data_IF_047985116709
#
_entry.id   IF_047985116709
#
_cell.length_a   1.000
_cell.length_b   1.000
_cell.length_c   1.000
_cell.angle_alpha   90.00
_cell.angle_beta   90.00
_cell.angle_gamma   90.00
#
_symmetry.space_group_name_H-M   'P 1'
#
loop_
_entity.id
_entity.type
_entity.pdbx_description
1 polymer ?
#
# COMPACT_ATOMS: atom_id res chain seq x y z
N UNK A 1 42.64 13.19 -12.15
CA UNK A 1 43.39 14.39 -12.29
C UNK A 1 42.88 15.10 -13.96
N UNK A 2 42.09 15.74 -13.51
CA UNK A 2 41.72 16.44 -14.69
C UNK A 2 41.51 17.94 -14.01
N UNK A 3 41.74 19.02 -14.27
CA UNK A 3 42.03 20.53 -13.98
C UNK A 3 41.05 20.86 -14.64
N UNK A 4 40.32 21.67 -14.33
CA UNK A 4 39.53 23.11 -14.89
C UNK A 4 39.87 24.07 -13.89
N UNK A 5 40.46 25.57 -14.51
CA UNK A 5 40.96 26.69 -14.44
C UNK A 5 39.70 27.72 -14.20
N UNK A 6 39.65 28.81 -12.74
CA UNK A 6 38.61 29.61 -12.65
C UNK A 6 38.80 30.51 -13.80
N UNK A 7 37.68 31.09 -14.27
CA UNK A 7 37.51 32.46 -14.31
C UNK A 7 36.17 33.37 -13.96
N UNK A 8 35.78 34.33 -13.10
CA UNK A 8 34.61 34.68 -12.62
C UNK A 8 33.79 35.28 -13.45
N UNK A 9 32.71 34.61 -13.32
CA UNK A 9 31.64 36.00 -13.49
C UNK A 9 30.49 35.08 -12.74
N UNK A 10 30.10 35.87 -11.59
CA UNK A 10 29.29 35.58 -10.70
C UNK A 10 27.76 35.76 -11.11
N UNK A 11 27.18 34.87 -11.68
CA UNK A 11 25.43 34.54 -11.83
C UNK A 11 25.28 34.14 -10.74
N UNK A 12 24.99 34.48 -9.33
CA UNK A 12 23.67 34.39 -8.50
C UNK A 12 22.46 33.40 -9.39
N UNK A 13 22.29 32.19 -9.82
CA UNK A 13 21.79 30.84 -10.06
C UNK A 13 21.82 30.77 -8.33
N UNK A 14 20.44 30.71 -7.75
CA UNK A 14 19.49 30.58 -6.93
C UNK A 14 18.88 29.20 -7.60
N UNK A 15 20.10 28.24 -7.33
CA UNK A 15 19.30 26.59 -7.40
C UNK A 15 18.74 26.50 -5.97
N UNK A 16 17.56 27.14 -6.25
CA UNK A 16 16.81 26.21 -5.40
C UNK A 16 16.82 24.87 -5.93
N UNK A 17 18.06 24.03 -4.88
CA UNK A 17 17.65 22.56 -4.91
C UNK A 17 16.37 22.44 -3.97
N UNK A 18 15.59 22.17 -4.56
CA UNK A 18 14.69 21.53 -3.94
C UNK A 18 14.73 20.16 -3.30
N UNK A 19 15.25 20.29 -1.54
CA UNK A 19 15.77 18.86 -0.96
C UNK A 19 14.85 18.07 -1.82
N UNK A 20 15.12 17.05 -2.66
CA UNK A 20 14.56 15.64 -2.62
C UNK A 20 14.96 15.05 -0.97
N UNK A 21 13.89 15.36 -0.85
CA UNK A 21 13.70 14.90 0.37
C UNK A 21 13.63 13.44 0.56
N UNK A 22 14.89 12.73 0.59
CA UNK A 22 14.83 11.57 0.64
C UNK A 22 14.08 11.43 2.13
N UNK A 23 12.58 10.76 1.81
CA UNK A 23 11.94 10.77 2.57
C UNK A 23 12.02 9.45 3.18
N UNK A 24 12.95 8.87 3.92
CA UNK A 24 13.04 7.90 4.99
C UNK A 24 11.38 8.24 5.64
N UNK A 25 10.70 6.97 5.40
CA UNK A 25 9.28 6.77 6.12
C UNK A 25 9.29 6.52 7.63
N UNK A 26 8.79 7.17 8.46
CA UNK A 26 9.17 7.62 9.86
C UNK A 26 9.48 5.93 11.09
N UNK A 27 8.48 5.32 10.26
CA UNK A 27 8.34 3.85 10.79
C UNK A 27 8.07 2.77 9.26
N UNK A 28 7.97 1.43 9.72
CA UNK A 28 7.33 0.63 8.63
C UNK A 28 6.32 0.86 7.71
N UNK A 29 5.70 1.20 8.33
CA UNK A 29 3.62 1.50 7.87
C UNK A 29 3.52 2.98 8.28
N UNK A 30 3.51 4.18 7.35
CA UNK A 30 2.94 5.18 7.77
C UNK A 30 1.67 5.38 7.64
N UNK A 31 0.68 6.62 8.50
CA UNK A 31 -0.51 6.67 7.66
C UNK A 31 -1.21 8.43 7.44
N UNK A 32 -2.12 8.33 7.21
CA UNK A 32 -2.53 9.53 6.93
C UNK A 32 -1.88 11.29 7.17
N UNK A 33 -1.39 11.10 8.86
CA UNK A 33 -1.08 11.73 9.08
C UNK A 33 0.43 12.38 8.43
N UNK A 34 1.48 11.35 8.31
CA UNK A 34 2.65 11.43 8.18
C UNK A 34 2.71 11.63 6.50
N UNK A 35 1.44 11.23 5.80
CA UNK A 35 1.27 11.55 4.58
C UNK A 35 0.31 12.70 4.18
N UNK A 36 0.26 13.64 5.33
CA UNK A 36 0.06 14.80 4.78
C UNK A 36 -1.54 14.92 4.43
N UNK A 37 -2.61 14.00 4.41
CA UNK A 37 -3.54 14.44 4.07
C UNK A 37 -4.95 15.29 4.80
N UNK A 38 -5.51 15.48 3.98
CA UNK A 38 -6.57 17.04 4.49
C UNK A 38 -7.28 15.57 5.90
N UNK A 39 -7.50 16.83 6.60
CA UNK A 39 -7.81 16.53 8.15
C UNK A 39 -9.17 16.67 9.31
N UNK A 40 -9.78 17.89 8.22
CA UNK A 40 -10.95 18.37 8.76
C UNK A 40 -12.27 18.47 7.73
N UNK A 41 -13.49 17.60 8.31
CA UNK A 41 -13.81 17.32 9.44
C UNK A 41 -13.04 16.17 9.93
N UNK A 42 -12.81 14.98 9.20
CA UNK A 42 -11.70 14.16 9.67
C UNK A 42 -10.87 13.47 8.67
N UNK A 43 -9.61 12.63 8.24
CA UNK A 43 -8.51 11.72 7.78
C UNK A 43 -9.18 12.15 6.08
N UNK A 44 -9.06 12.77 5.66
CA UNK A 44 -10.13 12.24 3.97
C UNK A 44 -8.73 12.48 3.21
N UNK A 45 -8.80 11.43 2.00
CA UNK A 45 -7.87 11.07 1.45
C UNK A 45 -8.22 10.60 -0.34
N UNK A 46 -8.59 11.94 -1.40
CA UNK A 46 -9.23 11.37 -2.64
C UNK A 46 -7.92 11.22 -3.59
N UNK A 47 -7.86 9.96 -3.99
CA UNK A 47 -7.22 9.75 -4.95
C UNK A 47 -8.07 9.51 -6.56
N UNK A 48 -7.66 10.34 -7.65
CA UNK A 48 -8.30 10.23 -8.88
C UNK A 48 -10.12 9.98 -8.12
N UNK A 49 -10.91 9.12 -8.28
CA UNK A 49 -12.56 9.20 -8.64
C UNK A 49 -12.69 8.37 -6.97
N UNK A 50 -11.73 8.16 -5.82
CA UNK A 50 -11.69 7.47 -4.93
C UNK A 50 -11.32 8.55 -3.59
N UNK A 51 -12.36 8.33 -2.63
CA UNK A 51 -11.97 8.89 -1.32
C UNK A 51 -12.00 8.01 -0.29
N UNK A 52 -10.69 8.12 0.30
CA UNK A 52 -10.31 7.06 1.68
C UNK A 52 -10.48 7.75 2.59
N UNK A 53 -11.37 7.18 4.26
CA UNK A 53 -11.02 7.22 5.45
C UNK A 53 -10.13 7.78 6.20
N UNK A 54 -9.14 6.57 5.54
CA UNK A 54 -7.64 5.50 6.36
C UNK A 54 -6.96 5.44 5.36
N UNK A 55 -5.47 5.66 5.21
CA UNK A 55 -4.39 5.49 3.71
C UNK A 55 -3.56 4.59 4.86
N UNK A 56 -3.07 4.07 4.23
CA UNK A 56 -1.68 3.34 4.78
C UNK A 56 -0.01 3.34 3.61
N UNK A 57 0.87 3.61 3.87
CA UNK A 57 1.88 3.69 3.30
C UNK A 57 3.21 2.47 3.78
N UNK A 58 3.73 1.72 2.93
CA UNK A 58 4.66 0.95 3.11
C UNK A 58 5.84 0.93 1.99
N UNK A 59 7.15 0.71 2.35
CA UNK A 59 7.91 0.56 1.41
C UNK A 59 8.53 -1.03 1.31
N UNK A 60 8.71 -1.64 0.19
CA UNK A 60 8.97 -2.66 -0.08
C UNK A 60 10.62 -3.06 -0.05
N UNK A 61 10.82 -3.37 1.92
CA UNK A 61 12.82 -4.17 1.73
C UNK A 61 13.43 -5.47 0.93
N UNK A 62 14.08 -4.58 0.86
CA UNK A 62 15.32 -6.13 0.06
C UNK A 62 15.01 -6.46 -1.40
N UNK A 63 14.26 -5.34 -1.67
CA UNK A 63 14.30 -5.25 -3.12
C UNK A 63 15.87 -4.99 -4.36
N UNK A 64 15.81 -5.63 -5.45
CA UNK A 64 16.79 -5.57 -6.47
C UNK A 64 17.06 -3.49 -6.58
N UNK A 65 18.05 -2.85 -6.76
CA UNK A 65 18.57 -1.50 -7.21
C UNK A 65 17.49 -1.28 -7.93
N UNK A 66 17.18 -1.88 -9.31
CA UNK A 66 15.91 -1.74 -10.51
C UNK A 66 14.90 -1.29 -9.90
N UNK A 67 14.41 -1.88 -8.73
CA UNK A 67 13.06 -1.80 -8.01
C UNK A 67 13.27 -0.75 -6.95
N UNK A 68 14.06 -0.50 -6.47
CA UNK A 68 14.50 0.60 -5.75
C UNK A 68 13.25 1.66 -5.58
N UNK A 69 12.96 2.39 -4.41
CA UNK A 69 11.94 3.16 -3.89
C UNK A 69 10.46 2.66 -4.22
N UNK A 70 10.03 1.57 -4.90
CA UNK A 70 8.96 0.70 -4.68
C UNK A 70 8.17 0.72 -3.41
N UNK A 71 6.76 0.91 -3.35
CA UNK A 71 5.79 1.08 -2.32
C UNK A 71 4.67 0.12 -2.69
N UNK A 72 4.13 -0.13 -1.08
CA UNK A 72 2.48 -0.41 -1.14
C UNK A 72 1.90 0.98 -0.69
N UNK A 73 1.09 0.98 -1.28
CA UNK A 73 -0.12 1.75 -0.40
C UNK A 73 -1.46 1.47 -0.57
N UNK A 74 -2.14 1.37 0.80
CA UNK A 74 -3.71 0.78 0.45
C UNK A 74 -4.61 1.86 1.30
N UNK A 75 -5.73 2.28 0.17
CA UNK A 75 -6.96 3.16 0.74
C UNK A 75 -7.81 2.18 1.51
N UNK A 76 -8.73 2.82 2.29
CA UNK A 76 -9.86 2.08 2.80
C UNK A 76 -10.80 3.55 2.69
N UNK A 77 -12.23 3.06 2.31
CA UNK A 77 -13.07 3.69 1.93
C UNK A 77 -14.61 2.13 2.62
N UNK A 78 -15.38 3.59 3.95
CA UNK A 78 -16.23 2.91 4.19
C UNK A 78 -17.40 3.27 2.99
N UNK A 79 -18.07 2.21 2.44
CA UNK A 79 -19.52 2.08 1.88
C UNK A 79 -20.08 3.45 2.23
N UNK A 80 -21.08 4.11 1.94
CA UNK A 80 -22.26 4.91 2.04
C UNK A 80 -23.09 4.11 2.64
N UNK A 81 -23.75 3.81 3.56
CA UNK A 81 -25.08 3.30 4.25
C UNK A 81 -25.73 2.70 3.22
N UNK A 82 -26.08 1.38 3.25
CA UNK A 82 -26.94 0.18 2.15
C UNK A 82 -28.18 1.17 3.03
N UNK A 83 -29.71 0.59 2.69
CA UNK A 83 -31.21 1.29 2.68
C UNK A 83 -31.43 1.50 4.32
N UNK A 84 -31.26 2.79 4.25
CA UNK A 84 -31.37 3.55 5.73
C UNK A 84 -29.94 4.41 6.16
N UNK A 85 -30.37 5.99 5.37
CA UNK A 85 -29.18 6.77 5.15
C UNK A 85 -28.66 8.09 6.92
N UNK A 86 -28.38 8.61 6.91
CA UNK A 86 -27.87 9.41 8.01
C UNK A 86 -28.91 9.46 8.95
N UNK A 87 -28.70 9.05 9.49
CA UNK A 87 -30.02 8.55 10.80
C UNK A 87 -30.85 7.38 11.15
N UNK A 88 -30.41 6.55 10.28
CA UNK A 88 -30.36 5.30 10.79
C UNK A 88 -29.72 4.69 12.15
N UNK A 89 -30.76 3.86 13.07
CA UNK A 89 -29.67 3.18 14.10
C UNK A 89 -29.37 2.22 13.92
N UNK A 90 -27.93 2.28 14.25
CA UNK A 90 -26.56 1.39 13.82
C UNK A 90 -27.01 -0.11 14.08
N UNK A 91 -28.00 -0.97 13.59
CA UNK A 91 -28.54 -2.33 13.80
C UNK A 91 -27.02 -3.21 13.40
N UNK A 92 -26.12 -3.22 13.87
CA UNK A 92 -25.10 -4.66 13.81
C UNK A 92 -24.66 -5.03 12.57
N UNK A 93 -25.27 -4.34 11.65
CA UNK A 93 -24.79 -4.86 10.32
C UNK A 93 -23.30 -4.21 10.05
N UNK A 94 -21.87 -5.53 9.90
CA UNK A 94 -20.54 -4.78 9.84
C UNK A 94 -20.88 -4.02 8.54
N UNK A 95 -20.56 -2.37 7.90
CA UNK A 95 -20.58 -1.74 7.11
C UNK A 95 -19.48 -2.27 5.73
N UNK A 96 -19.83 -2.35 4.99
CA UNK A 96 -18.80 -2.98 3.86
C UNK A 96 -17.66 -2.05 3.84
N UNK A 97 -16.57 -2.76 3.99
CA UNK A 97 -15.18 -1.60 3.75
C UNK A 97 -14.53 -1.98 2.50
N UNK A 98 -14.55 -0.88 1.32
CA UNK A 98 -13.05 -0.86 0.41
C UNK A 98 -12.20 -0.98 0.67
N UNK A 99 -10.88 -1.82 -0.08
CA UNK A 99 -9.95 -1.50 0.04
C UNK A 99 -9.29 -1.43 -1.24
N UNK A 100 -8.61 -0.51 -1.79
CA UNK A 100 -7.85 -0.25 -2.76
C UNK A 100 -6.25 -0.08 -3.02
N UNK A 101 -5.82 -0.94 -3.72
CA UNK A 101 -4.38 -1.02 -3.30
C UNK A 101 -3.96 -0.06 -4.66
N UNK A 102 -2.30 0.12 -4.59
CA UNK A 102 -1.54 0.87 -5.22
C UNK A 102 -0.30 0.78 -5.34
N UNK A 103 0.70 0.38 -6.32
CA UNK A 103 2.12 0.32 -6.63
C UNK A 103 2.60 1.54 -6.63
N UNK A 104 3.25 2.11 -5.54
CA UNK A 104 3.69 2.89 -5.69
C UNK A 104 5.51 3.25 -6.49
N UNK A 105 6.27 3.83 -7.09
CA UNK A 105 6.81 3.51 -8.08
C UNK A 105 7.82 4.95 -8.38
N UNK A 106 9.15 5.09 -8.61
CA UNK A 106 9.75 6.55 -8.57
C UNK A 106 8.83 7.17 -9.81
N UNK A 107 9.51 8.42 -10.24
CA UNK A 107 8.69 9.21 -11.44
C UNK A 107 9.47 8.41 -13.05
N UNK A 108 10.21 8.00 -12.45
CA UNK A 108 11.20 7.37 -13.71
C UNK A 108 11.01 6.17 -13.94
N UNK A 109 10.81 5.64 -13.26
CA UNK A 109 10.03 4.07 -13.58
C UNK A 109 8.84 3.88 -14.58
N UNK A 110 9.38 3.28 -15.65
CA UNK A 110 8.05 2.84 -16.19
C UNK A 110 6.86 1.63 -15.84
N UNK A 111 5.93 2.08 -14.75
CA UNK A 111 5.27 0.99 -14.11
C UNK A 111 4.59 -0.20 -14.85
N UNK A 112 4.77 0.04 -16.16
CA UNK A 112 4.09 -0.61 -16.83
C UNK A 112 4.77 -1.73 -17.46
N UNK A 113 5.98 -2.04 -17.48
CA UNK A 113 7.03 -2.52 -17.42
C UNK A 113 7.42 -3.47 -16.22
N UNK A 114 6.81 -3.46 -14.81
CA UNK A 114 6.92 -4.01 -13.52
C UNK A 114 6.26 -5.39 -14.29
N UNK A 115 7.00 -6.33 -13.58
CA UNK A 115 6.69 -8.20 -13.63
C UNK A 115 6.28 -8.31 -11.73
N UNK A 116 5.25 -8.25 -11.51
CA UNK A 116 5.58 -9.46 -10.18
C UNK A 116 3.37 -9.90 -10.06
N UNK A 117 3.69 -10.37 -8.72
CA UNK A 117 2.29 -10.65 -8.23
C UNK A 117 2.17 -10.21 -6.52
N UNK A 118 1.27 -9.24 -6.48
CA UNK A 118 0.74 -9.04 -5.51
C UNK A 118 0.13 -10.19 -4.29
N UNK A 119 -0.01 -10.56 -3.65
CA UNK A 119 -1.17 -11.26 -2.73
C UNK A 119 -1.98 -11.06 -1.69
N UNK A 120 -2.87 -10.61 -1.95
CA UNK A 120 -3.92 -9.46 -1.46
C UNK A 120 -4.89 -10.61 -0.47
N UNK A 121 -4.84 -10.36 0.91
CA UNK A 121 -5.65 -10.69 1.46
C UNK A 121 -6.63 -10.59 1.98
N UNK A 122 -8.16 -10.97 1.75
CA UNK A 122 -9.27 -10.31 1.46
C UNK A 122 -10.10 -10.17 3.49
N UNK A 123 -9.29 -11.50 4.01
CA UNK A 123 -9.96 -11.87 5.46
C UNK A 123 -9.22 -10.92 6.40
N UNK A 124 -9.07 -10.06 7.81
CA UNK A 124 -8.85 -9.84 7.86
C UNK A 124 -7.49 -10.74 9.06
N UNK A 125 -6.07 -10.11 9.12
CA UNK A 125 -5.34 -10.96 10.03
C UNK A 125 -6.15 -11.18 11.38
N UNK A 126 -5.80 -12.48 12.18
CA UNK A 126 -6.37 -12.77 13.43
C UNK A 126 -5.77 -11.98 14.61
N UNK A 127 -4.68 -11.42 14.49
CA UNK A 127 -3.89 -10.48 15.19
C UNK A 127 -3.87 -9.11 14.27
N UNK A 128 -3.91 -8.34 15.72
CA UNK A 128 -4.10 -6.63 15.21
C UNK A 128 -2.85 -6.10 15.98
N UNK A 129 -2.51 -4.73 14.81
CA UNK A 129 -2.13 -3.66 15.60
C UNK A 129 -2.47 -3.71 16.97
N UNK A 130 -1.49 -3.26 18.09
CA UNK A 130 -1.60 -2.42 19.52
C UNK A 130 -2.45 -1.23 18.94
N UNK A 131 -3.50 -1.07 19.14
CA UNK A 131 -4.52 0.53 19.32
C UNK A 131 -4.50 1.34 20.28
N UNK A 132 -3.45 2.48 20.26
CA UNK A 132 -3.13 3.61 21.44
C UNK A 132 -4.72 3.54 21.78
N UNK A 133 -4.44 4.71 23.12
CA UNK A 133 -5.14 5.20 23.93
C UNK A 133 -6.30 6.38 22.82
N UNK A 134 -8.04 6.55 22.74
CA UNK A 134 -8.69 7.02 21.73
C UNK A 134 -7.84 8.48 22.12
N UNK A 135 -7.86 9.12 20.34
CA UNK A 135 -6.61 10.29 20.75
C UNK A 135 -8.34 11.68 21.01
N UNK A 136 -8.10 12.77 20.93
CA UNK A 136 -9.09 13.78 20.91
C UNK A 136 -9.83 13.88 20.12
N UNK A 137 -9.91 13.39 18.83
CA UNK A 137 -10.91 12.99 17.94
C UNK A 137 -11.34 11.57 17.85
N UNK A 138 -11.28 11.04 19.05
CA UNK A 138 -11.89 9.55 19.18
C UNK A 138 -11.47 8.79 18.04
N UNK A 139 -10.35 8.55 17.41
CA UNK A 139 -9.77 7.68 16.64
C UNK A 139 -8.74 6.80 17.18
N UNK A 140 -9.16 5.28 16.94
CA UNK A 140 -7.64 4.79 17.76
C UNK A 140 -6.80 4.66 16.46
N UNK A 141 -5.89 5.39 16.19
CA UNK A 141 -4.27 5.16 15.99
C UNK A 141 -3.52 3.80 15.92
N UNK A 142 -3.55 2.63 15.37
CA UNK A 142 -3.10 1.23 15.20
C UNK A 142 -1.37 1.88 15.29
N UNK A 143 -0.65 1.31 15.80
CA UNK A 143 0.96 1.54 15.73
C UNK A 143 1.13 0.28 15.87
N UNK A 144 2.44 -0.57 15.24
CA UNK A 144 3.12 -1.20 15.31
C UNK A 144 3.80 -1.86 13.96
N UNK A 145 4.54 -3.21 13.89
CA UNK A 145 4.96 -3.55 12.68
C UNK A 145 4.35 -4.43 12.36
N UNK A 146 4.85 -5.33 10.79
CA UNK A 146 4.49 -6.26 10.46
C UNK A 146 4.77 -7.69 11.43
N UNK A 147 5.57 -8.02 11.94
CA UNK A 147 5.52 -8.68 12.88
C UNK A 147 4.73 -8.76 13.82
N UNK A 148 4.01 -7.82 14.56
CA UNK A 148 3.24 -8.08 15.46
C UNK A 148 1.42 -8.48 15.00
N UNK A 149 1.57 -8.56 13.35
CA UNK A 149 0.18 -8.73 12.64
C UNK A 149 0.57 -10.64 12.26
N UNK A 150 1.79 -10.24 11.38
CA UNK A 150 1.92 -12.02 11.09
C UNK A 150 3.43 -12.14 11.30
N UNK A 151 3.74 -13.55 11.60
CA UNK A 151 4.62 -14.22 12.40
C UNK A 151 5.80 -13.99 10.77
N UNK A 152 7.15 -13.76 11.05
CA UNK A 152 8.40 -13.77 10.31
C UNK A 152 8.18 -15.33 9.96
N UNK A 153 8.04 -16.53 10.46
CA UNK A 153 8.19 -17.54 10.02
C UNK A 153 7.40 -17.85 8.85
N UNK A 154 5.74 -17.53 9.15
CA UNK A 154 4.56 -17.23 7.89
C UNK A 154 5.34 -16.35 6.59
N UNK A 155 6.00 -15.61 6.91
CA UNK A 155 6.97 -14.41 5.97
C UNK A 155 7.64 -15.07 5.25
N UNK A 156 8.56 -15.77 6.16
CA UNK A 156 9.42 -16.77 5.09
C UNK A 156 9.02 -17.75 4.56
N UNK A 157 7.90 -18.38 4.78
CA UNK A 157 7.71 -19.46 4.24
C UNK A 157 6.50 -19.01 2.92
N UNK A 158 5.91 -18.08 3.24
CA UNK A 158 5.14 -17.30 1.85
C UNK A 158 6.17 -17.06 0.62
N UNK A 159 7.65 -16.48 1.00
CA UNK A 159 8.71 -16.18 0.48
C UNK A 159 9.22 -17.46 -0.55
N UNK A 160 9.69 -18.40 0.42
CA UNK A 160 9.77 -19.44 0.03
C UNK A 160 8.82 -20.23 -0.99
N UNK A 161 7.83 -20.79 -0.36
CA UNK A 161 6.63 -20.72 -1.38
C UNK A 161 7.28 -20.21 -2.65
N UNK A 162 6.57 -18.80 -2.99
CA UNK A 162 6.69 -18.09 -4.13
C UNK A 162 8.20 -18.15 -5.04
N UNK A 163 9.06 -18.54 -4.31
CA UNK A 163 10.79 -18.58 -4.99
C UNK A 163 10.40 -20.01 -5.84
N UNK A 164 9.94 -20.90 -5.29
CA UNK A 164 9.28 -22.46 -5.72
C UNK A 164 8.24 -22.62 -6.85
N UNK A 165 7.76 -21.05 -6.98
CA UNK A 165 6.69 -21.65 -7.83
C UNK A 165 6.96 -21.91 -9.18
N UNK A 166 7.08 -23.43 -9.93
CA UNK A 166 7.09 -23.32 -11.16
C UNK A 166 5.90 -22.69 -12.20
N UNK A 167 6.17 -22.30 -13.02
CA UNK A 167 5.40 -21.78 -14.24
C UNK A 167 6.08 -21.45 -15.24
N UNK A 168 5.17 -21.86 -16.67
CA UNK A 168 6.06 -21.45 -17.77
C UNK A 168 4.97 -20.23 -18.68
N UNK A 169 5.45 -19.43 -19.60
CA UNK A 169 4.98 -18.10 -20.04
C UNK A 169 4.73 -17.08 -19.07
N UNK A 170 2.81 -16.70 -19.19
CA UNK A 170 2.69 -15.19 -18.56
C UNK A 170 1.59 -16.13 -17.43
N UNK A 171 1.69 -17.63 -16.97
CA UNK A 171 1.20 -17.87 -16.11
C UNK A 171 1.19 -17.53 -14.40
N UNK A 172 2.57 -17.04 -14.22
CA UNK A 172 2.75 -16.68 -12.74
C UNK A 172 2.27 -16.72 -11.79
N UNK A 173 1.20 -15.82 -11.41
CA UNK A 173 0.28 -15.16 -10.25
C UNK A 173 -0.35 -16.05 -10.06
N UNK A 174 -1.35 -16.78 -11.61
CA UNK A 174 -2.25 -17.78 -10.89
C UNK A 174 -1.68 -19.09 -10.32
N UNK A 175 -0.14 -19.57 -11.04
CA UNK A 175 0.42 -20.40 -10.32
C UNK A 175 0.88 -20.43 -9.08
N UNK A 176 1.38 -18.75 -8.48
CA UNK A 176 1.50 -18.77 -7.53
C UNK A 176 0.04 -18.66 -7.02
N UNK A 177 -1.15 -18.41 -6.89
CA UNK A 177 -2.23 -18.58 -6.48
C UNK A 177 -2.67 -20.25 -6.29
N UNK A 178 -2.40 -20.73 -6.77
CA UNK A 178 -2.67 -21.96 -6.91
C UNK A 178 -1.93 -22.87 -6.06
N UNK A 179 -0.65 -22.30 -6.16
CA UNK A 179 0.40 -23.32 -4.65
C UNK A 179 -0.05 -22.99 -3.34
N UNK A 180 -0.29 -21.81 -3.15
CA UNK A 180 -0.63 -21.17 -1.89
C UNK A 180 -2.04 -21.17 -1.00
N UNK A 181 -3.01 -21.90 -2.62
CA UNK A 181 -4.11 -22.56 -2.19
C UNK A 181 -4.24 -24.25 -1.87
N UNK A 182 -3.43 -24.63 -2.12
CA UNK A 182 -2.80 -26.07 -2.38
C UNK A 182 -1.55 -26.48 -1.22
N UNK A 183 -0.72 -25.50 -0.89
CA UNK A 183 0.19 -25.95 -0.06
C UNK A 183 -0.10 -24.75 1.17
N UNK A 184 -0.60 -23.88 1.41
CA UNK A 184 -0.82 -22.91 2.27
C UNK A 184 0.36 -23.20 4.08
N UNK A 185 1.39 -22.67 4.06
CA UNK A 185 2.30 -23.10 5.08
C UNK A 185 1.33 -23.14 6.32
N UNK A 186 1.74 -24.23 7.16
CA UNK A 186 1.62 -24.69 8.45
C UNK A 186 1.65 -23.27 9.24
N UNK A 187 3.02 -22.86 9.27
CA UNK A 187 3.19 -21.41 9.92
C UNK A 187 1.97 -20.10 9.66
N UNK A 188 1.36 -20.53 8.78
CA UNK A 188 0.58 -19.50 8.54
C UNK A 188 -0.93 -20.04 9.04
N UNK A 189 -0.87 -21.28 9.66
CA UNK A 189 -2.08 -21.91 10.09
C UNK A 189 -3.58 -21.21 10.87
N UNK A 190 -3.12 -19.83 11.49
CA UNK A 190 -4.27 -19.04 11.71
C UNK A 190 -4.10 -18.11 11.32
N UNK A 191 -3.44 -17.45 10.56
CA UNK A 191 -3.42 -15.84 10.06
C UNK A 191 -4.33 -15.37 9.25
N UNK A 192 -5.80 -15.92 9.13
CA UNK A 192 -7.20 -15.06 8.81
C UNK A 192 -7.90 -15.85 10.00
N UNK A 193 -7.16 -16.30 11.27
CA UNK A 193 -8.31 -16.45 12.40
C UNK A 193 -8.67 -18.14 12.45
N UNK A 194 -9.54 -18.20 12.82
CA UNK A 194 -10.23 -19.96 13.16
C UNK A 194 -10.18 -20.97 12.78
N UNK A 195 -8.92 -21.36 12.03
CA UNK A 195 -7.92 -22.23 11.78
C UNK A 195 -8.27 -22.13 10.46
N UNK A 196 -8.64 -21.01 9.69
CA UNK A 196 -8.33 -20.68 8.25
C UNK A 196 -7.28 -20.99 7.56
N UNK A 197 -6.41 -21.45 7.78
CA UNK A 197 -4.59 -20.75 7.01
C UNK A 197 -4.57 -19.02 6.76
N UNK A 198 -4.43 -19.21 6.02
CA UNK A 198 -4.33 -17.91 4.98
C UNK A 198 -6.01 -17.21 4.92
N UNK A 199 -6.48 -17.47 4.77
CA UNK A 199 -8.21 -17.22 4.60
C UNK A 199 -8.41 -17.11 2.84
N UNK A 200 -9.29 -16.20 3.01
CA UNK A 200 -9.95 -15.94 1.68
C UNK A 200 -8.08 -14.75 0.71
N UNK A 201 -8.06 -14.44 -0.27
CA UNK A 201 -6.53 -14.36 -0.96
C UNK A 201 -7.37 -13.94 -2.29
N UNK A 202 -6.54 -13.10 -3.34
CA UNK A 202 -6.16 -12.47 -4.13
C UNK A 202 -4.65 -12.87 -4.63
N UNK A 203 -5.01 -13.13 -5.81
CA UNK A 203 -3.20 -12.56 -6.55
C UNK A 203 -3.74 -11.97 -7.72
N UNK A 204 -3.18 -10.67 -7.95
CA UNK A 204 -2.90 -9.44 -8.82
C UNK A 204 -1.83 -10.01 -9.33
N UNK A 205 -1.54 -9.29 -10.58
CA UNK A 205 -0.85 -9.23 -11.69
C UNK A 205 -0.20 -7.49 -11.18
N UNK A 206 0.89 -7.51 -11.34
CA UNK A 206 1.75 -6.03 -11.11
C UNK A 206 1.90 -5.61 -12.55
N UNK A 207 1.70 -6.70 -13.69
CA UNK A 207 2.44 -6.82 -15.38
C UNK A 207 1.38 -5.56 -15.63
N UNK A 208 1.78 -4.76 -16.77
CA UNK A 208 1.17 -3.48 -17.40
C UNK A 208 -0.01 -2.81 -16.68
N UNK A 209 0.60 -2.62 -15.25
CA UNK A 209 -0.08 -1.37 -15.02
C UNK A 209 -0.14 -0.43 -15.34
N UNK A 210 -0.96 1.16 -15.44
CA UNK A 210 -0.71 2.87 -15.51
C UNK A 210 -0.76 3.34 -14.01
N UNK A 211 0.11 4.07 -14.25
CA UNK A 211 0.09 5.68 -13.50
C UNK A 211 -1.25 6.25 -13.55
N UNK A 212 -1.54 6.56 -11.96
CA UNK A 212 -2.39 7.46 -12.78
C UNK A 212 -2.04 8.91 -13.47
N UNK A 213 -2.68 9.12 -14.22
CA UNK A 213 -2.66 10.78 -14.90
C UNK A 213 -2.77 11.66 -15.09
N UNK A 214 -2.20 12.86 -14.76
CA UNK A 214 -2.53 14.14 -14.47
C UNK A 214 -4.02 14.49 -14.53
N UNK A 215 -4.54 14.13 -15.24
CA UNK A 215 -6.20 14.65 -15.64
C UNK A 215 -6.95 13.47 -14.69
N UNK A 216 -6.42 12.16 -14.50
CA UNK A 216 -7.22 11.25 -13.24
C UNK A 216 -6.69 12.31 -12.23
N UNK A 217 -5.97 12.64 -11.89
CA UNK A 217 -5.10 13.57 -10.34
C UNK A 217 -6.04 14.53 -9.80
N UNK A 218 -6.29 15.27 -11.15
CA UNK A 218 -7.04 16.62 -11.16
C UNK A 218 -8.27 17.14 -9.56
N UNK A 219 -8.71 15.49 -9.63
CA UNK A 219 -9.92 15.47 -8.85
C UNK A 219 -9.43 14.78 -7.36
N UNK A 220 -8.17 14.92 -7.52
CA UNK A 220 -7.44 14.35 -5.93
C UNK A 220 -6.96 15.41 -5.10
N UNK A 221 -7.51 15.33 -3.90
CA UNK A 221 -6.82 16.56 -2.85
C UNK A 221 -5.96 16.09 -1.91
N UNK A 222 -5.07 14.34 -2.35
CA UNK A 222 -4.48 14.16 -1.37
C UNK A 222 -2.95 13.16 -2.71
N UNK A 223 -2.28 13.01 -2.09
CA UNK A 223 -1.40 11.71 -3.06
C UNK A 223 -0.63 11.19 -1.85
N UNK A 224 -1.12 9.70 -1.26
CA UNK A 224 -0.49 9.25 -0.41
C UNK A 224 0.69 8.58 -0.76
N UNK A 225 1.63 9.04 -1.26
CA UNK A 225 3.25 8.43 -1.34
C UNK A 225 4.46 9.35 -0.67
N UNK A 226 5.11 8.75 -0.83
CA UNK A 226 6.57 9.88 -0.75
C UNK A 226 7.58 9.01 -1.01
N UNK A 227 8.44 9.97 -1.73
CA UNK A 227 8.02 11.26 -2.00
C UNK A 227 7.05 11.45 -2.85
N UNK A 228 6.59 13.10 -3.17
CA UNK A 228 5.59 13.16 -3.56
C UNK A 228 5.92 13.16 -4.72
N UNK A 229 6.27 13.29 -5.95
CA UNK A 229 7.01 12.86 -6.89
C UNK A 229 6.68 11.99 -8.09
N UNK A 230 6.42 10.77 -6.50
CA UNK A 230 6.72 9.27 -7.04
C UNK A 230 4.84 8.68 -7.88
N UNK A 231 4.71 8.26 -8.60
CA UNK A 231 3.96 7.64 -9.39
C UNK A 231 2.75 6.55 -8.60
N UNK A 232 1.96 6.62 -8.76
CA UNK A 232 0.30 5.78 -8.72
C UNK A 232 -0.20 4.83 -9.34
N UNK A 233 -0.13 3.35 -9.18
CA UNK A 233 -0.35 3.02 -10.30
C UNK A 233 -1.31 1.64 -9.35
N UNK A 234 -3.00 1.79 -9.74
CA UNK A 234 -4.28 0.70 -8.83
C UNK A 234 -3.78 -0.58 -9.30
N UNK A 235 -3.68 -1.55 -8.53
CA UNK A 235 -3.57 -2.97 -9.08
C UNK A 235 -4.31 -4.11 -8.43
N UNK A 236 -5.44 -3.70 -7.50
CA UNK A 236 -6.30 -4.20 -6.89
C UNK A 236 -7.13 -3.53 -6.02
N UNK A 237 -8.71 -4.17 -5.70
CA UNK A 237 -9.49 -3.93 -4.64
C UNK A 237 -10.19 -4.45 -4.36
N UNK A 238 -10.22 -4.79 -3.12
CA UNK A 238 -11.56 -5.92 -2.06
C UNK A 238 -12.91 -4.95 -1.65
N UNK A 239 -13.65 -5.63 -1.35
CA UNK A 239 -14.50 -5.06 -0.74
C UNK A 239 -15.19 -6.31 0.51
N UNK A 240 -14.66 -6.33 1.53
CA UNK A 240 -14.91 -6.98 2.74
C UNK A 240 -16.23 -6.89 3.57
N UNK A 241 -16.68 -7.66 3.99
CA UNK A 241 -18.11 -7.72 4.90
C UNK A 241 -17.99 -7.51 5.81
#
# INVERSE_FOLDING_TARGET
MVHFQTTTAALFFAFLAALADDTTLSTDIVGCTDLGCPTHPWDSCTVADNTYVGVGLTRIADVPDALDGISLVKGVNISLPGPGGVGDPVTSQTRPYNSVYYLGTPRDLDVGSVSGCAVVFNDPPSRTFVSGDLNSTGIQEGAGTCPDVIEQSCIAKLTEQAQNVNYSGSGACSALERQLRSHAPDECSDFAGAGNGLGNFTVASLGGLSSISGSQNSTSDCWPILPKSDNLAQFARDTAM
#
